data_IF_878758184468
#
_entry.id   IF_878758184468
#
_cell.length_a   1.000
_cell.length_b   1.000
_cell.length_c   1.000
_cell.angle_alpha   90.00
_cell.angle_beta   90.00
_cell.angle_gamma   90.00
#
_symmetry.space_group_name_H-M   'P 1'
#
loop_
_entity.id
_entity.type
_entity.pdbx_description
1 polymer ?
#
# COMPACT_ATOMS: atom_id res chain seq x y z
N UNK A 1 27.88 -22.52 32.82
CA UNK A 1 27.61 -20.85 32.67
C UNK A 1 27.14 -20.62 31.35
N UNK A 2 26.79 -21.41 30.56
CA UNK A 2 26.77 -21.14 29.03
C UNK A 2 25.09 -20.84 28.94
N UNK A 3 24.55 -21.20 29.61
CA UNK A 3 22.83 -21.05 29.18
C UNK A 3 22.42 -19.61 29.13
N UNK A 4 22.45 -18.94 30.40
CA UNK A 4 21.98 -17.64 30.70
C UNK A 4 22.68 -16.63 29.40
N UNK A 5 24.11 -16.80 29.05
CA UNK A 5 24.36 -15.91 27.91
C UNK A 5 23.95 -16.71 26.52
N UNK A 6 23.45 -17.67 26.11
CA UNK A 6 22.67 -18.14 25.01
C UNK A 6 21.22 -16.97 24.86
N UNK A 7 20.43 -17.21 26.26
CA UNK A 7 19.28 -16.74 26.32
C UNK A 7 19.44 -15.03 26.05
N UNK A 8 20.29 -14.34 26.44
CA UNK A 8 20.79 -12.65 26.15
C UNK A 8 21.05 -12.65 24.32
N UNK A 9 22.09 -13.40 24.53
CA UNK A 9 22.16 -13.56 22.72
C UNK A 9 20.54 -13.20 22.02
N UNK A 10 19.61 -14.60 22.29
CA UNK A 10 18.39 -14.73 21.52
C UNK A 10 17.78 -13.44 21.27
N UNK A 11 17.34 -13.14 22.62
CA UNK A 11 16.82 -11.56 23.44
C UNK A 11 17.36 -10.73 22.37
N UNK A 12 19.06 -10.42 21.89
CA UNK A 12 19.31 -9.47 21.03
C UNK A 12 18.92 -9.58 19.68
N UNK A 13 19.10 -10.60 19.56
CA UNK A 13 18.82 -10.70 17.83
C UNK A 13 17.10 -10.56 18.07
N UNK A 14 16.14 -11.41 18.77
CA UNK A 14 14.79 -10.69 18.47
C UNK A 14 14.85 -9.37 18.47
N UNK A 15 15.23 -8.58 19.01
CA UNK A 15 14.72 -7.59 19.41
C UNK A 15 15.05 -6.44 18.17
N UNK A 16 16.19 -6.74 17.32
CA UNK A 16 16.67 -5.96 15.98
C UNK A 16 15.15 -6.34 15.11
N UNK A 17 15.01 -7.72 15.11
CA UNK A 17 13.79 -7.93 14.18
C UNK A 17 12.35 -7.50 14.01
N UNK A 18 12.26 -6.79 15.31
CA UNK A 18 10.60 -5.69 14.85
C UNK A 18 11.03 -4.05 14.30
N UNK A 19 12.43 -3.92 14.51
CA UNK A 19 12.69 -2.36 13.91
C UNK A 19 11.96 -2.71 11.96
N UNK A 20 12.63 -4.05 11.67
CA UNK A 20 12.35 -4.76 9.78
C UNK A 20 11.34 -4.16 9.63
N UNK A 21 9.64 -3.92 10.13
CA UNK A 21 8.67 -3.44 9.78
C UNK A 21 8.48 -2.08 9.35
N UNK A 22 7.98 -2.15 8.14
CA UNK A 22 8.67 -1.30 7.30
C UNK A 22 7.78 0.70 7.86
N UNK A 23 7.94 1.24 8.41
CA UNK A 23 6.95 1.99 9.53
C UNK A 23 6.05 3.09 8.91
N UNK A 24 6.76 3.31 7.61
CA UNK A 24 6.04 4.27 6.59
C UNK A 24 5.13 2.95 5.59
N UNK A 25 4.33 2.37 5.82
CA UNK A 25 3.36 1.96 5.59
C UNK A 25 1.79 2.75 5.67
N UNK A 26 1.27 3.27 4.88
CA UNK A 26 -0.37 3.71 4.98
C UNK A 26 -0.89 2.59 4.29
N UNK A 27 -2.33 2.16 4.92
CA UNK A 27 -3.05 1.61 4.28
C UNK A 27 -4.72 2.70 4.70
N UNK A 28 -5.40 2.25 3.60
CA UNK A 28 -6.81 2.85 3.38
C UNK A 28 -8.07 2.01 3.24
N UNK A 29 -8.54 1.91 3.70
CA UNK A 29 -10.04 1.14 3.30
C UNK A 29 -11.24 1.86 2.66
N UNK A 30 -11.51 1.48 1.23
CA UNK A 30 -12.19 2.56 0.40
C UNK A 30 -13.38 1.65 -0.09
N UNK A 31 -14.18 2.17 -0.38
CA UNK A 31 -15.62 2.01 -1.27
C UNK A 31 -15.85 1.76 -2.46
N UNK A 32 -16.61 1.04 -3.33
CA UNK A 32 -16.76 1.33 -4.49
C UNK A 32 -16.74 2.57 -4.82
N UNK A 33 -17.52 3.02 -4.27
CA UNK A 33 -18.24 4.53 -4.37
C UNK A 33 -17.09 5.63 -4.58
N UNK A 34 -15.45 5.15 -4.07
CA UNK A 34 -14.11 5.76 -4.24
C UNK A 34 -14.43 6.70 -2.40
N UNK A 35 -15.26 6.58 -1.64
CA UNK A 35 -15.33 6.99 -0.29
C UNK A 35 -14.40 6.28 0.42
N UNK A 36 -13.90 7.21 1.22
CA UNK A 36 -13.13 6.48 2.45
C UNK A 36 -13.75 5.73 3.78
N UNK A 37 -13.26 4.46 4.25
CA UNK A 37 -13.84 3.87 5.43
C UNK A 37 -12.79 4.03 6.56
N UNK A 38 -13.53 3.76 7.82
CA UNK A 38 -12.48 3.62 9.07
C UNK A 38 -12.22 2.23 9.15
N UNK A 39 -13.07 0.97 9.09
CA UNK A 39 -12.56 -0.37 9.08
C UNK A 39 -12.59 -0.92 7.40
N UNK A 40 -11.67 -2.58 7.74
CA UNK A 40 -11.92 -3.57 6.40
C UNK A 40 -13.16 -3.60 6.43
N UNK A 41 -14.24 -4.22 7.44
CA UNK A 41 -15.37 -4.63 7.14
C UNK A 41 -16.36 -3.83 6.01
N UNK A 42 -16.66 -2.67 6.15
CA UNK A 42 -16.91 -1.77 5.09
C UNK A 42 -16.32 -1.71 4.09
N UNK A 43 -15.02 -2.65 3.70
CA UNK A 43 -14.45 -1.49 2.45
C UNK A 43 -14.69 -2.61 1.29
N UNK A 44 -14.74 -2.50 0.39
CA UNK A 44 -14.75 -2.95 -0.83
C UNK A 44 -13.25 -2.77 -1.65
N UNK A 45 -12.37 -2.46 -1.15
CA UNK A 45 -11.20 -1.89 -1.68
C UNK A 45 -10.22 -1.88 -0.22
N UNK A 46 -9.06 -2.13 -0.61
CA UNK A 46 -7.89 -1.74 0.56
C UNK A 46 -6.41 -1.00 -0.05
N UNK A 47 -6.19 -0.11 0.00
CA UNK A 47 -4.94 0.29 -0.56
C UNK A 47 -4.36 0.27 0.65
N UNK A 48 -2.71 0.07 0.06
CA UNK A 48 -1.57 0.12 0.55
C UNK A 48 -0.27 0.57 -0.02
N UNK A 49 -0.31 1.74 0.57
CA UNK A 49 1.05 2.84 -0.02
C UNK A 49 2.53 2.91 1.23
N UNK A 50 3.08 1.71 0.18
CA UNK A 50 4.62 1.25 0.95
C UNK A 50 5.24 2.85 0.48
N UNK A 51 6.42 3.09 1.78
CA UNK A 51 7.44 3.71 1.10
C UNK A 51 8.22 3.30 -0.23
N UNK A 52 9.14 4.72 -1.01
CA UNK A 52 9.81 3.98 -1.97
C UNK A 52 10.67 2.88 -2.11
N UNK A 53 10.80 2.17 -2.83
CA UNK A 53 11.77 1.43 -3.12
C UNK A 53 13.35 1.72 -3.21
N UNK A 54 14.24 1.65 -2.05
CA UNK A 54 15.23 2.16 -2.48
C UNK A 54 16.44 1.78 -3.30
N UNK A 55 15.47 0.34 -4.22
CA UNK A 55 16.53 -0.24 -4.91
C UNK A 55 16.12 -0.08 -6.85
N UNK A 56 14.35 0.65 -7.19
CA UNK A 56 13.91 0.64 -8.43
C UNK A 56 13.48 2.58 -8.66
N UNK A 57 13.22 3.32 -7.72
CA UNK A 57 12.96 4.47 -7.86
C UNK A 57 12.33 5.07 -6.37
N UNK A 58 13.64 5.81 -6.00
CA UNK A 58 13.64 6.47 -4.33
C UNK A 58 12.58 7.54 -4.33
N UNK A 59 11.83 7.86 -4.82
CA UNK A 59 10.82 9.05 -5.27
C UNK A 59 9.43 8.95 -5.51
N UNK A 60 9.19 7.55 -5.56
CA UNK A 60 7.62 7.07 -6.13
C UNK A 60 7.36 5.75 -5.16
N UNK A 61 6.12 5.93 -4.14
CA UNK A 61 5.45 5.13 -3.37
C UNK A 61 4.68 3.77 -4.21
N UNK A 62 5.46 2.75 -3.56
CA UNK A 62 4.27 1.72 -4.42
C UNK A 62 3.48 1.30 -3.94
N UNK A 63 1.85 1.46 -4.40
CA UNK A 63 0.67 1.61 -4.27
C UNK A 63 -0.58 -0.11 -5.11
N UNK A 64 -0.31 -0.69 -3.85
CA UNK A 64 -1.17 -1.90 -4.01
C UNK A 64 -2.20 -2.02 -3.71
N UNK A 65 -3.26 -1.98 -4.11
CA UNK A 65 -4.45 -1.97 -3.95
C UNK A 65 -4.86 -3.77 -3.85
N UNK A 66 -5.72 -4.07 -3.02
CA UNK A 66 -6.12 -5.58 -2.74
C UNK A 66 -7.78 -4.96 -2.91
N UNK A 67 -8.26 -6.70 -3.35
CA UNK A 67 -9.96 -6.67 -3.08
C UNK A 67 -9.55 -7.44 -1.47
N UNK A 68 -11.28 -7.20 -0.40
CA UNK A 68 -11.35 -7.84 -0.02
C UNK A 68 -10.90 -9.35 0.87
N UNK A 69 -10.93 -9.89 -0.67
CA UNK A 69 -10.40 -11.77 -0.74
C UNK A 69 -8.89 -11.66 -0.46
N UNK A 70 -8.23 -10.21 -0.07
CA UNK A 70 -6.86 -10.18 -0.05
C UNK A 70 -6.28 -10.70 -1.59
N UNK A 71 -6.65 -10.43 -2.74
CA UNK A 71 -6.29 -10.64 -4.27
C UNK A 71 -5.79 -8.85 -4.75
N UNK A 72 -4.78 -9.00 -5.38
CA UNK A 72 -4.66 -8.11 -5.91
C UNK A 72 -4.98 -7.49 -6.86
N UNK A 73 -5.94 -6.15 -6.64
CA UNK A 73 -6.82 -5.47 -8.23
C UNK A 73 -5.78 -4.95 -9.03
N UNK A 74 -5.08 -4.27 -8.39
CA UNK A 74 -3.84 -3.59 -8.91
C UNK A 74 -2.66 -2.98 -7.99
N UNK A 75 -1.49 -2.87 -8.97
CA UNK A 75 -0.35 -2.15 -8.81
C UNK A 75 0.39 -1.44 -9.44
N UNK A 76 0.60 0.16 -9.01
CA UNK A 76 1.07 1.17 -9.16
C UNK A 76 1.99 2.10 -8.94
N UNK A 77 2.61 2.99 -9.27
CA UNK A 77 3.30 3.82 -8.31
C UNK A 77 2.46 4.99 -8.23
N UNK A 78 2.86 6.07 -6.91
CA UNK A 78 2.46 7.67 -6.90
C UNK A 78 3.61 8.26 -6.43
N UNK A 79 3.47 9.61 -6.65
CA UNK A 79 4.40 10.76 -5.68
C UNK A 79 4.19 11.22 -4.61
N UNK A 80 2.67 10.48 -4.03
CA UNK A 80 2.57 10.74 -2.35
C UNK A 80 1.75 9.47 -1.67
N UNK A 81 2.61 9.72 -0.40
CA UNK A 81 1.92 8.86 0.43
C UNK A 81 0.09 8.83 0.78
N UNK A 82 -0.25 10.22 0.33
CA UNK A 82 -1.59 10.40 0.83
C UNK A 82 -2.42 10.42 -0.11
N UNK A 83 -3.58 10.00 -0.27
CA UNK A 83 -4.58 10.42 -1.34
C UNK A 83 -5.33 12.01 -1.47
N UNK A 84 -5.66 11.96 -2.08
CA UNK A 84 -6.37 13.41 -2.62
C UNK A 84 -7.78 12.93 -2.84
N UNK A 85 -8.86 14.44 -2.60
CA UNK A 85 -9.72 14.21 -2.89
C UNK A 85 -9.69 14.45 -4.71
N UNK A 86 -10.63 13.37 -5.44
CA UNK A 86 -10.75 13.96 -6.50
C UNK A 86 -12.04 15.12 -6.92
N UNK A 87 -12.69 15.41 -6.27
CA UNK A 87 -13.70 16.71 -6.38
C UNK A 87 -13.07 17.73 -5.13
N UNK A 88 -12.90 19.07 -4.92
CA UNK A 88 -12.85 19.97 -3.52
C UNK A 88 -14.04 19.97 -3.27
N UNK A 89 -15.14 19.74 -3.46
CA UNK A 89 -17.05 19.53 -3.86
C UNK A 89 -16.79 18.45 -2.45
N UNK A 90 -16.13 17.20 -2.21
CA UNK A 90 -16.50 16.33 -1.62
C UNK A 90 -15.39 15.36 -1.12
N UNK A 91 -15.00 15.70 -0.37
CA UNK A 91 -13.89 15.79 0.91
C UNK A 91 -13.65 14.32 1.20
N UNK A 92 -14.77 13.26 0.94
CA UNK A 92 -14.78 12.15 1.28
C UNK A 92 -14.38 10.99 -0.08
N UNK A 93 -14.00 11.60 -1.18
CA UNK A 93 -14.37 11.00 -2.60
C UNK A 93 -13.20 10.97 -2.76
N UNK A 94 -11.84 9.74 -2.81
CA UNK A 94 -10.37 9.69 -2.76
C UNK A 94 -9.66 8.93 -4.05
N UNK A 95 -8.84 9.70 -4.27
CA UNK A 95 -7.96 8.45 -5.39
C UNK A 95 -6.26 8.77 -4.70
N UNK A 96 -5.04 7.81 -5.10
CA UNK A 96 -4.30 8.28 -4.96
C UNK A 96 -3.63 8.56 -6.25
N UNK A 97 -2.61 9.60 -6.54
CA UNK A 97 -2.12 10.47 -7.37
C UNK A 97 -1.25 9.15 -8.19
N UNK A 98 -1.59 8.57 -8.47
CA UNK A 98 -0.76 7.31 -9.82
C UNK A 98 0.05 7.85 -10.57
N UNK A 99 0.89 7.25 -10.95
CA UNK A 99 1.98 7.54 -12.03
C UNK A 99 2.77 6.59 -12.51
N UNK A 100 3.51 6.61 -13.69
CA UNK A 100 4.08 5.68 -14.36
C UNK A 100 3.31 4.55 -14.63
N UNK A 101 3.89 3.16 -14.78
CA UNK A 101 3.14 1.77 -15.19
C UNK A 101 2.29 1.24 -13.91
N UNK A 102 0.74 1.05 -14.77
CA UNK A 102 -0.16 0.47 -14.02
C UNK A 102 -0.57 -0.40 -14.51
N UNK A 103 -1.04 -1.78 -13.53
CA UNK A 103 -1.12 -3.29 -13.54
C UNK A 103 -2.45 -3.31 -13.33
N UNK A 104 -3.08 -4.03 -13.78
CA UNK A 104 -4.71 -4.18 -13.06
C UNK A 104 -4.75 -5.72 -13.00
N UNK A 105 -5.83 -6.39 -12.10
CA UNK A 105 -6.30 -7.95 -12.11
C UNK A 105 -7.78 -8.09 -11.91
N UNK A 106 -7.99 -9.31 -12.13
CA UNK A 106 -9.32 -9.49 -12.05
C UNK A 106 -9.40 -10.03 -10.50
N UNK A 107 -10.65 -10.04 -10.04
CA UNK A 107 -11.03 -10.53 -8.93
C UNK A 107 -10.09 -12.50 -8.39
N UNK A 108 -10.38 -12.30 -9.89
CA UNK A 108 -9.71 -14.05 -9.90
C UNK A 108 -8.16 -14.21 -9.45
N UNK A 109 -7.55 -12.71 -9.94
CA UNK A 109 -6.11 -12.64 -9.73
C UNK A 109 -5.49 -12.53 -11.41
N UNK A 110 -6.27 -12.78 -12.27
CA UNK A 110 -5.50 -13.19 -13.83
C UNK A 110 -5.39 -11.43 -14.04
N UNK A 111 -4.24 -11.13 -14.55
CA UNK A 111 -4.04 -9.88 -15.29
C UNK A 111 -5.29 -9.57 -16.09
N UNK A 112 -5.47 -7.93 -15.91
CA UNK A 112 -6.50 -8.01 -16.99
C UNK A 112 -6.13 -6.87 -18.00
N UNK A 113 -5.08 -5.39 -17.49
CA UNK A 113 -4.47 -4.53 -17.94
C UNK A 113 -3.38 -3.77 -17.64
N UNK A 114 -2.55 -3.60 -18.65
CA UNK A 114 -1.34 -2.61 -17.94
C UNK A 114 -1.47 -1.41 -19.24
N UNK A 115 -0.75 -0.28 -18.28
CA UNK A 115 -1.27 1.34 -18.77
C UNK A 115 -0.12 1.95 -18.64
N UNK A 116 0.08 3.05 -18.95
CA UNK A 116 1.51 3.59 -18.46
C UNK A 116 0.38 5.44 -18.41
N UNK A 117 0.05 5.47 -17.12
CA UNK A 117 -0.66 6.80 -16.91
C UNK A 117 0.92 8.13 -17.16
N UNK A 118 0.49 8.73 -17.61
CA UNK A 118 1.37 10.12 -17.63
C UNK A 118 0.41 10.71 -16.77
N UNK A 119 1.19 11.49 -15.63
CA UNK A 119 1.25 12.28 -14.79
C UNK A 119 -0.16 12.79 -14.40
N UNK A 120 -1.66 12.57 -13.85
CA UNK A 120 -2.83 13.06 -14.21
C UNK A 120 -2.51 14.63 -13.43
N UNK A 121 -2.83 15.61 -13.59
CA UNK A 121 -3.95 16.61 -13.60
C UNK A 121 -5.21 16.32 -14.71
#
# INVERSE_FOLDING_TARGET
MLKPFLIIIVYLLLFNTVVAQKKDTAVYFIKKSGYLQKNAPGADFIIMISPPDTSVNKNLYMVNTYYPSGKIRYISSATSKKLQPIDPKSPGYVKPLLQGQFISFFKTGIKCRSQTMKTGI
#
